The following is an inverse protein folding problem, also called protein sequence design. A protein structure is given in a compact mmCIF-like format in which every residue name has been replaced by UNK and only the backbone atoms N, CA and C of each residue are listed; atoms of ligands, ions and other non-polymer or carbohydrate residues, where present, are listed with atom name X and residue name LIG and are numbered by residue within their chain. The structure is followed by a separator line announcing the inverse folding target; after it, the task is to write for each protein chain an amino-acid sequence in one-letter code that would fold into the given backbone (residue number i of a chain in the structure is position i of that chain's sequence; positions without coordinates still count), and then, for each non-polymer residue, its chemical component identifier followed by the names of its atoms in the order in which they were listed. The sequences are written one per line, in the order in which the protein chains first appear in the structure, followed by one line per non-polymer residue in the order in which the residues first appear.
data_IF_258758194512
#
_entry.id   IF_258758194512
#
_cell.length_a   1.000
_cell.length_b   1.000
_cell.length_c   1.000
_cell.angle_alpha   90.00
_cell.angle_beta   90.00
_cell.angle_gamma   90.00
#
_symmetry.space_group_name_H-M   'P 1'
#
loop_
_entity.id
_entity.type
_entity.pdbx_description
1 polymer ?
#
# COMPACT_ATOMS: atom_id res chain seq x y z
N UNK A 1 22.16 -47.76 17.31
CA UNK A 1 21.39 -46.28 16.36
C UNK A 1 20.23 -46.49 15.71
N UNK A 2 18.79 -46.37 15.70
CA UNK A 2 18.23 -45.55 16.75
C UNK A 2 18.08 -44.08 15.64
N UNK A 3 16.99 -43.43 15.63
CA UNK A 3 15.81 -43.35 15.77
C UNK A 3 14.99 -43.16 14.48
N UNK A 4 13.45 -43.45 13.81
CA UNK A 4 12.17 -43.41 14.96
C UNK A 4 11.47 -42.14 14.06
N UNK A 5 10.14 -42.48 13.98
CA UNK A 5 9.08 -41.02 14.20
C UNK A 5 9.01 -40.48 12.61
N UNK A 6 8.40 -40.25 11.87
CA UNK A 6 6.82 -40.88 11.72
C UNK A 6 5.72 -39.60 11.71
N UNK A 7 4.91 -39.06 10.39
CA UNK A 7 3.47 -38.40 10.13
C UNK A 7 3.51 -37.20 10.04
N UNK A 8 2.82 -36.41 8.98
CA UNK A 8 1.53 -36.21 9.31
C UNK A 8 0.61 -36.43 7.97
N UNK A 9 -0.52 -37.34 7.85
CA UNK A 9 -1.77 -36.86 7.53
C UNK A 9 -2.33 -35.49 6.99
N UNK A 10 -2.79 -35.23 5.40
CA UNK A 10 -4.03 -35.80 4.91
C UNK A 10 -4.17 -35.31 3.67
N UNK A 11 -4.73 -36.13 2.85
CA UNK A 11 -5.23 -35.48 1.44
C UNK A 11 -6.51 -34.88 1.79
N UNK A 12 -6.80 -33.89 1.02
CA UNK A 12 -8.24 -33.77 0.50
C UNK A 12 -8.19 -32.50 -0.92
N UNK A 13 -7.96 -32.21 -2.12
CA UNK A 13 -9.16 -32.60 -3.15
C UNK A 13 -9.57 -31.18 -3.08
N UNK A 14 -9.65 -30.81 -4.11
CA UNK A 14 -9.55 -29.72 -5.01
C UNK A 14 -11.44 -30.49 -5.87
N UNK A 15 -12.42 -30.33 -5.52
CA UNK A 15 -13.62 -30.56 -6.27
C UNK A 15 -14.11 -29.49 -6.95
N UNK A 16 -13.60 -29.60 -8.46
CA UNK A 16 -14.55 -29.00 -9.48
C UNK A 16 -15.41 -29.73 -9.81
N UNK A 17 -16.95 -29.34 -9.31
CA UNK A 17 -17.92 -30.04 -9.56
C UNK A 17 -19.36 -29.27 -9.71
N UNK A 18 -19.69 -29.11 -10.75
CA UNK A 18 -20.75 -28.85 -12.03
C UNK A 18 -21.73 -28.94 -11.44
N UNK A 19 -23.18 -27.81 -11.25
CA UNK A 19 -24.73 -28.50 -10.97
C UNK A 19 -25.40 -29.30 -11.40
N UNK A 20 -25.77 -29.88 -11.03
CA UNK A 20 -27.19 -30.86 -11.67
C UNK A 20 -28.09 -31.11 -10.47
N UNK A 21 -29.42 -30.70 -10.46
CA UNK A 21 -30.29 -30.75 -9.75
C UNK A 21 -31.26 -31.57 -9.52
N UNK A 22 -31.45 -32.64 -8.73
CA UNK A 22 -32.65 -33.33 -8.56
C UNK A 22 -32.08 -34.11 -6.78
N UNK A 23 -33.19 -33.79 -5.97
CA UNK A 23 -32.78 -34.81 -4.86
C UNK A 23 -32.32 -34.54 -3.56
N UNK A 24 -33.67 -34.33 -2.65
CA UNK A 24 -33.29 -34.11 -1.29
C UNK A 24 -32.80 -34.61 -0.07
N UNK A 25 -31.83 -33.61 0.35
CA UNK A 25 -30.71 -34.17 1.44
C UNK A 25 -29.99 -32.93 1.97
N UNK A 26 -30.48 -31.97 2.24
CA UNK A 26 -29.37 -30.68 2.91
C UNK A 26 -28.65 -30.83 3.37
N UNK A 27 -27.57 -31.14 3.03
CA UNK A 27 -26.36 -31.43 4.72
C UNK A 27 -26.75 -30.71 5.34
N UNK A 28 -26.52 -30.87 6.77
CA UNK A 28 -26.19 -29.61 7.88
C UNK A 28 -24.87 -28.60 7.06
N UNK A 29 -24.10 -28.97 6.90
CA UNK A 29 -22.66 -27.76 6.41
C UNK A 29 -23.15 -27.19 5.15
N UNK A 30 -23.72 -27.41 3.99
CA UNK A 30 -23.93 -26.78 3.20
C UNK A 30 -25.34 -25.45 3.75
N UNK A 31 -26.16 -26.04 4.96
CA UNK A 31 -26.90 -24.73 5.35
C UNK A 31 -26.20 -23.85 6.07
N UNK A 32 -25.03 -24.49 6.90
CA UNK A 32 -24.61 -23.63 7.97
C UNK A 32 -23.65 -22.22 7.27
N UNK A 33 -22.90 -23.14 6.31
CA UNK A 33 -22.15 -22.47 5.00
C UNK A 33 -22.69 -21.20 4.49
N UNK A 34 -24.01 -21.51 3.71
CA UNK A 34 -25.17 -20.32 3.58
C UNK A 34 -25.63 -19.22 4.49
N UNK A 35 -25.91 -19.63 5.92
CA UNK A 35 -25.89 -19.02 7.08
C UNK A 35 -24.85 -18.13 7.58
N UNK A 36 -23.69 -18.83 7.50
CA UNK A 36 -22.41 -17.89 7.97
C UNK A 36 -22.11 -16.95 6.65
N UNK A 37 -22.38 -17.18 5.65
CA UNK A 37 -22.46 -16.22 4.43
C UNK A 37 -23.24 -14.98 4.13
N UNK A 38 -24.76 -15.05 5.05
CA UNK A 38 -25.55 -14.10 5.33
C UNK A 38 -25.09 -13.23 6.48
N UNK A 39 -24.39 -13.22 7.50
CA UNK A 39 -24.16 -12.51 8.67
C UNK A 39 -22.40 -12.48 8.52
N UNK A 40 -22.03 -12.31 7.39
CA UNK A 40 -20.77 -11.41 7.38
C UNK A 40 -20.67 -9.74 6.60
N UNK A 41 -20.05 -9.30 7.97
CA UNK A 41 -20.88 -7.72 7.57
C UNK A 41 -19.78 -7.08 6.60
N UNK A 42 -21.20 -6.48 5.51
CA UNK A 42 -20.00 -6.63 4.25
C UNK A 42 -18.81 -5.33 4.78
N UNK A 43 -17.42 -5.60 4.63
CA UNK A 43 -16.43 -4.24 4.79
C UNK A 43 -16.63 -3.68 3.66
N UNK A 44 -17.75 -2.35 3.64
CA UNK A 44 -17.63 -1.15 3.10
C UNK A 44 -16.25 -0.76 2.74
N UNK A 45 -15.35 -1.40 2.07
CA UNK A 45 -14.31 -0.58 1.42
C UNK A 45 -14.68 1.13 0.97
N UNK A 46 -14.64 1.95 1.99
CA UNK A 46 -15.04 3.19 1.92
C UNK A 46 -14.45 3.13 0.14
N UNK A 47 -15.00 3.09 -0.78
CA UNK A 47 -14.45 3.75 -2.15
C UNK A 47 -14.27 5.72 -1.52
N UNK A 48 -13.19 6.01 -1.72
CA UNK A 48 -13.00 7.05 -1.80
C UNK A 48 -13.47 8.06 -2.69
N UNK A 49 -14.27 9.33 -2.79
CA UNK A 49 -15.40 9.74 -3.76
C UNK A 49 -13.87 10.24 -4.74
N UNK A 50 -14.92 10.09 -5.85
CA UNK A 50 -14.51 10.02 -7.52
C UNK A 50 -13.77 11.49 -7.51
N UNK A 51 -14.43 12.56 -6.65
CA UNK A 51 -13.87 13.78 -6.72
C UNK A 51 -12.87 14.36 -6.13
N UNK A 52 -12.75 13.34 -4.92
CA UNK A 52 -11.65 13.46 -4.11
C UNK A 52 -10.25 13.05 -4.60
N UNK A 53 -10.25 12.03 -5.28
CA UNK A 53 -9.43 11.17 -5.84
C UNK A 53 -9.07 12.05 -6.94
N UNK A 54 -10.02 12.78 -7.30
CA UNK A 54 -9.57 13.81 -8.66
C UNK A 54 -8.98 14.78 -8.58
N UNK A 55 -9.38 15.52 -7.15
CA UNK A 55 -8.57 16.46 -6.94
C UNK A 55 -7.02 16.41 -6.05
N UNK A 56 -6.90 15.37 -5.66
CA UNK A 56 -5.75 14.68 -5.19
C UNK A 56 -4.60 14.23 -6.28
N UNK A 57 -5.43 13.93 -7.63
CA UNK A 57 -4.33 13.47 -8.69
C UNK A 57 -3.83 14.98 -9.18
N UNK A 58 -4.94 16.22 -9.15
CA UNK A 58 -4.68 17.34 -9.66
C UNK A 58 -3.63 18.24 -9.10
N UNK A 59 -3.66 18.42 -7.80
CA UNK A 59 -2.92 18.83 -7.31
C UNK A 59 -1.40 18.27 -6.83
N UNK A 60 -1.48 16.50 -7.19
CA UNK A 60 -0.06 16.13 -6.91
C UNK A 60 0.67 16.35 -8.21
N UNK A 61 -0.01 16.24 -9.68
CA UNK A 61 0.65 16.56 -10.69
C UNK A 61 0.46 17.94 -11.25
N UNK A 62 -0.16 18.55 -10.43
CA UNK A 62 -0.57 20.11 -11.59
C UNK A 62 -0.95 20.10 -12.92
N UNK A 63 -2.50 18.80 -13.21
CA UNK A 63 -3.04 19.21 -13.67
C UNK A 63 -4.58 19.16 -13.35
N UNK A 64 -5.26 19.45 -14.42
CA UNK A 64 -6.58 20.59 -13.96
C UNK A 64 -7.39 18.97 -13.39
N UNK A 65 -7.99 19.73 -12.29
CA UNK A 65 -9.51 18.08 -11.77
C UNK A 65 -10.53 18.37 -12.80
N UNK A 66 -10.72 19.17 -13.23
CA UNK A 66 -11.82 19.02 -14.92
C UNK A 66 -11.02 18.10 -15.87
N UNK A 67 -9.91 18.23 -16.09
CA UNK A 67 -8.98 16.78 -17.01
C UNK A 67 -9.02 15.75 -16.29
N UNK A 68 -9.11 15.39 -15.46
CA UNK A 68 -8.44 14.48 -14.62
C UNK A 68 -10.33 13.35 -14.53
N UNK A 69 -11.33 14.29 -14.32
CA UNK A 69 -12.82 14.09 -14.27
C UNK A 69 -13.05 13.55 -15.78
N UNK A 70 -12.54 14.22 -17.10
CA UNK A 70 -12.85 13.93 -18.22
C UNK A 70 -12.18 12.86 -18.29
N UNK A 71 -11.36 12.22 -18.20
CA UNK A 71 -10.67 11.31 -18.09
C UNK A 71 -11.51 9.56 -17.86
N UNK A 72 -11.35 10.11 -16.85
CA UNK A 72 -12.43 9.23 -15.71
C UNK A 72 -13.39 8.98 -16.36
N UNK A 73 -14.51 9.70 -16.68
CA UNK A 73 -15.60 9.80 -17.41
C UNK A 73 -15.51 8.86 -18.45
N UNK A 74 -14.59 9.07 -19.60
CA UNK A 74 -13.97 8.37 -20.58
C UNK A 74 -13.43 7.03 -20.43
N UNK A 75 -13.68 6.34 -19.25
CA UNK A 75 -13.29 5.10 -18.87
C UNK A 75 -11.85 4.58 -18.72
N UNK A 76 -11.00 5.50 -18.75
CA UNK A 76 -9.79 5.13 -18.39
C UNK A 76 -9.38 4.88 -16.48
N UNK A 77 -8.85 4.23 -16.52
CA UNK A 77 -8.36 3.65 -15.10
C UNK A 77 -7.50 4.66 -14.34
N UNK A 78 -8.05 4.86 -13.38
CA UNK A 78 -7.37 5.99 -12.22
C UNK A 78 -5.69 5.52 -12.49
N UNK A 79 -5.05 4.36 -12.39
CA UNK A 79 -3.44 4.03 -12.55
C UNK A 79 -3.08 4.34 -13.93
N UNK A 80 -4.41 4.73 -14.49
CA UNK A 80 -3.20 4.93 -16.12
C UNK A 80 -2.91 6.34 -16.00
N UNK A 81 -4.12 6.68 -15.68
CA UNK A 81 -4.47 8.65 -15.39
C UNK A 81 -2.61 9.23 -14.22
N UNK A 82 -2.77 8.22 -13.61
CA UNK A 82 -1.20 8.85 -12.79
C UNK A 82 -0.74 8.41 -12.82
N UNK A 83 -0.11 6.88 -13.86
CA UNK A 83 1.41 7.10 -14.79
C UNK A 83 1.30 8.08 -15.75
N UNK A 84 0.34 8.22 -16.65
CA UNK A 84 0.28 9.37 -17.79
C UNK A 84 0.89 10.40 -16.52
N UNK A 85 0.66 11.38 -15.85
CA UNK A 85 0.54 12.41 -15.44
C UNK A 85 2.03 11.97 -14.40
N UNK A 86 2.51 11.35 -14.14
CA UNK A 86 3.95 11.02 -13.14
C UNK A 86 5.00 10.79 -14.30
N UNK A 87 4.48 9.85 -16.02
CA UNK A 87 5.04 10.27 -17.07
C UNK A 87 5.77 11.87 -17.62
N UNK A 88 4.56 12.19 -17.66
CA UNK A 88 4.47 13.86 -18.08
C UNK A 88 5.41 15.04 -16.95
N UNK A 89 5.02 14.68 -16.00
CA UNK A 89 6.34 15.74 -14.84
C UNK A 89 7.90 14.88 -15.06
N UNK A 90 8.14 13.57 -15.29
CA UNK A 90 9.15 13.06 -15.32
C UNK A 90 9.90 13.45 -16.45
N UNK A 91 9.29 13.50 -17.94
CA UNK A 91 9.77 13.75 -19.46
C UNK A 91 9.50 15.03 -20.00
N UNK A 92 8.75 16.11 -19.31
CA UNK A 92 8.37 17.60 -19.48
C UNK A 92 7.34 17.69 -20.30
N UNK A 93 6.82 16.54 -20.82
CA UNK A 93 5.46 16.54 -21.64
C UNK A 93 4.16 17.23 -21.52
N UNK A 94 3.19 17.05 -21.77
CA UNK A 94 1.73 17.36 -21.71
C UNK A 94 0.93 16.08 -21.17
N UNK A 95 0.66 16.31 -20.44
CA UNK A 95 -0.38 14.99 -20.06
C UNK A 95 -1.26 14.22 -20.68
N UNK A 96 -1.70 15.16 -21.80
CA UNK A 96 -2.32 15.04 -23.03
C UNK A 96 -1.84 14.30 -23.89
N UNK A 97 -0.48 14.71 -24.00
CA UNK A 97 0.35 13.50 -25.24
C UNK A 97 1.01 12.36 -24.48
N UNK A 98 1.00 12.61 -22.98
CA UNK A 98 1.80 11.25 -22.24
C UNK A 98 0.55 9.70 -22.70
N UNK A 99 -0.83 10.18 -21.97
CA UNK A 99 -1.92 9.47 -21.64
C UNK A 99 -2.57 8.67 -23.37
N UNK A 100 -2.09 8.94 -24.25
CA UNK A 100 -2.44 9.14 -26.00
C UNK A 100 -0.86 7.90 -26.70
N UNK A 101 0.07 8.14 -25.62
CA UNK A 101 0.87 7.02 -25.80
C UNK A 101 0.68 5.85 -25.26
N UNK A 102 0.05 5.57 -24.55
CA UNK A 102 -0.27 4.38 -24.14
C UNK A 102 -2.08 3.74 -24.60
N UNK A 103 -1.37 2.67 -25.64
CA UNK A 103 -2.62 2.13 -26.29
C UNK A 103 -2.56 0.48 -25.77
N UNK A 104 -3.86 -0.13 -26.42
CA UNK A 104 -4.25 -1.72 -25.98
C UNK A 104 -2.91 -2.58 -26.74
N UNK A 105 -1.75 -2.27 -27.34
CA UNK A 105 -1.09 -2.77 -28.11
C UNK A 105 0.48 -3.07 -27.51
N UNK A 106 0.75 -2.06 -26.46
CA UNK A 106 1.52 -1.73 -25.82
C UNK A 106 1.34 -1.28 -23.86
N UNK A 107 2.66 -1.32 -23.39
CA UNK A 107 2.89 -1.24 -21.88
C UNK A 107 3.08 -0.19 -21.40
N UNK A 108 2.95 0.91 -19.95
CA UNK A 108 3.81 1.72 -19.72
C UNK A 108 5.10 1.22 -19.74
N UNK A 109 5.75 0.21 -20.18
CA UNK A 109 7.44 0.09 -19.61
C UNK A 109 7.77 0.51 -21.41
N UNK A 110 6.86 0.30 -22.02
CA UNK A 110 7.16 0.70 -23.83
C UNK A 110 6.72 2.03 -24.02
N UNK A 111 6.10 2.64 -23.05
CA UNK A 111 5.61 4.24 -22.57
C UNK A 111 6.96 4.87 -22.24
N UNK A 112 7.56 4.10 -21.43
CA UNK A 112 8.76 5.04 -20.44
C UNK A 112 9.85 4.99 -21.33
N UNK A 113 9.98 3.87 -22.04
CA UNK A 113 11.25 3.90 -23.29
C UNK A 113 11.07 4.93 -23.99
N UNK A 114 9.99 4.71 -24.50
CA UNK A 114 9.49 6.12 -25.38
C UNK A 114 9.83 7.68 -25.32
N UNK A 115 9.62 7.74 -23.80
CA UNK A 115 9.86 9.06 -23.39
C UNK A 115 10.76 9.36 -23.10
N UNK A 116 12.03 8.22 -22.86
CA UNK A 116 13.23 8.44 -22.75
C UNK A 116 13.39 8.47 -20.89
N UNK A 117 12.59 7.83 -20.49
CA UNK A 117 12.73 7.72 -18.85
C UNK A 117 13.40 6.67 -18.08
N UNK A 118 14.21 7.21 -17.78
CA UNK A 118 15.16 6.11 -16.82
C UNK A 118 14.72 5.71 -15.65
N UNK A 119 15.30 4.53 -15.60
CA UNK A 119 14.65 3.73 -13.90
C UNK A 119 15.75 4.97 -12.59
N UNK A 120 16.61 5.13 -13.00
CA UNK A 120 16.99 6.68 -12.23
C UNK A 120 15.84 7.51 -11.32
N UNK A 121 15.82 8.19 -13.06
CA UNK A 121 14.72 9.49 -12.93
C UNK A 121 13.56 8.73 -11.76
N UNK A 122 12.86 7.77 -12.36
CA UNK A 122 12.06 7.44 -11.71
C UNK A 122 12.18 7.00 -10.36
N UNK A 123 13.05 6.27 -9.54
CA UNK A 123 13.47 6.23 -8.80
C UNK A 123 13.66 7.74 -8.03
N UNK A 124 14.86 8.39 -8.04
CA UNK A 124 14.66 9.93 -8.02
C UNK A 124 13.43 10.60 -7.65
N UNK A 125 12.75 10.53 -8.34
CA UNK A 125 10.98 10.94 -8.15
C UNK A 125 10.65 10.51 -6.82
N UNK A 126 10.35 9.05 -6.61
CA UNK A 126 9.89 8.22 -5.91
C UNK A 126 10.26 8.83 -4.56
N UNK A 127 11.77 8.55 -4.18
CA UNK A 127 12.36 9.17 -3.44
C UNK A 127 12.00 10.56 -3.05
N UNK A 128 12.08 11.65 -3.67
CA UNK A 128 11.60 12.80 -3.42
C UNK A 128 10.09 13.34 -3.02
N UNK A 129 9.35 12.33 -3.77
CA UNK A 129 8.11 12.28 -3.20
C UNK A 129 7.75 12.29 -2.19
N UNK A 130 8.50 10.83 -1.43
CA UNK A 130 8.20 10.06 -0.38
C UNK A 130 8.87 10.99 1.04
N UNK A 131 10.20 11.77 0.64
CA UNK A 131 11.03 12.44 1.12
C UNK A 131 9.74 13.75 2.05
N UNK A 132 9.46 14.63 0.53
CA UNK A 132 8.56 15.06 0.97
C UNK A 132 7.30 15.34 1.85
N UNK A 133 6.61 13.90 1.73
CA UNK A 133 5.83 13.01 2.28
C UNK A 133 5.90 13.03 3.91
N UNK A 134 6.98 12.22 3.95
CA UNK A 134 7.29 12.30 5.20
C UNK A 134 7.46 13.76 6.20
N UNK A 135 8.15 14.53 5.48
CA UNK A 135 8.45 16.07 6.12
C UNK A 135 7.16 16.15 6.35
N UNK A 136 6.25 16.26 5.84
CA UNK A 136 4.62 17.20 5.61
C UNK A 136 4.40 16.25 7.16
N UNK A 137 4.39 15.42 7.25
CA UNK A 137 3.14 14.78 8.16
C UNK A 137 4.58 14.13 9.50
N UNK A 138 5.13 14.60 9.47
CA UNK A 138 6.22 14.14 10.87
C UNK A 138 7.27 15.01 11.38
N UNK A 139 7.60 16.40 9.85
CA UNK A 139 8.18 17.54 10.49
C UNK A 139 9.65 16.88 10.11
N UNK A 140 10.13 15.81 10.04
CA UNK A 140 11.71 15.10 9.33
C UNK A 140 11.88 16.09 8.53
N UNK A 141 13.06 16.98 8.43
CA UNK A 141 13.68 17.10 7.08
C UNK A 141 13.95 16.45 5.50
N UNK A 142 13.58 17.17 4.70
CA UNK A 142 13.73 16.30 3.38
C UNK A 142 15.34 16.02 3.31
N UNK A 143 16.45 16.31 3.75
CA UNK A 143 17.54 15.90 3.56
C UNK A 143 17.80 14.38 4.07
N UNK A 144 17.41 14.53 5.68
CA UNK A 144 17.53 12.96 6.43
C UNK A 144 16.56 12.21 5.84
N UNK A 145 15.52 12.39 5.36
CA UNK A 145 14.30 11.85 4.70
C UNK A 145 15.08 11.10 3.16
N UNK A 146 15.82 11.63 2.67
CA UNK A 146 16.15 11.25 1.52
C UNK A 146 17.20 10.42 1.50
N UNK A 147 18.11 10.55 2.53
CA UNK A 147 19.27 9.96 3.24
C UNK A 147 18.73 8.32 3.57
N UNK A 148 17.73 8.58 3.62
CA UNK A 148 17.56 6.94 4.55
C UNK A 148 16.82 6.02 3.60
N UNK A 149 15.87 7.21 2.67
CA UNK A 149 15.00 6.38 1.80
C UNK A 149 15.87 5.75 0.53
N UNK A 150 17.59 6.49 0.34
CA UNK A 150 18.92 5.83 -0.06
C UNK A 150 19.07 4.62 0.17
N UNK A 151 19.72 4.55 1.37
CA UNK A 151 20.08 3.81 2.41
C UNK A 151 19.15 2.29 2.13
N UNK A 152 17.78 2.35 1.79
CA UNK A 152 17.11 1.17 1.81
C UNK A 152 15.91 1.42 2.78
N UNK A 153 15.66 2.24 3.51
CA UNK A 153 15.14 2.19 4.58
C UNK A 153 13.39 2.00 4.05
N UNK A 154 12.45 1.40 4.32
CA UNK A 154 11.09 1.60 4.06
C UNK A 154 10.36 2.87 4.30
N UNK A 155 10.07 3.59 3.69
CA UNK A 155 9.46 4.82 4.12
C UNK A 155 8.43 5.34 5.23
N UNK A 156 7.74 3.93 5.45
CA UNK A 156 6.89 3.84 6.60
C UNK A 156 7.79 3.43 7.80
N UNK A 157 8.63 3.32 8.17
CA UNK A 157 9.50 2.54 9.12
C UNK A 157 10.64 4.21 9.32
N UNK A 158 10.70 4.74 8.75
CA UNK A 158 10.79 6.64 8.55
C UNK A 158 10.27 6.95 9.35
N UNK A 159 8.61 7.14 8.69
CA UNK A 159 8.11 7.82 9.18
C UNK A 159 7.87 7.47 10.99
N UNK A 160 7.79 6.47 11.36
CA UNK A 160 7.45 6.05 12.58
C UNK A 160 9.11 6.02 13.39
N UNK A 161 9.62 5.86 12.96
CA UNK A 161 10.96 6.43 13.30
C UNK A 161 11.29 7.59 13.82
N UNK A 162 10.81 8.80 13.27
CA UNK A 162 10.56 10.21 13.29
C UNK A 162 9.57 10.45 14.07
N UNK A 163 8.74 9.91 14.53
CA UNK A 163 7.74 9.80 15.47
C UNK A 163 8.18 9.72 16.95
N UNK A 164 8.75 8.49 17.28
CA UNK A 164 9.10 8.18 18.02
C UNK A 164 10.66 8.50 18.67
N UNK A 165 11.19 8.98 17.60
CA UNK A 165 12.35 9.93 17.99
C UNK A 165 12.36 11.40 17.86
N UNK A 166 10.89 12.06 17.72
CA UNK A 166 10.24 13.02 18.27
C UNK A 166 9.80 12.89 19.44
N UNK A 167 9.04 12.21 19.90
CA UNK A 167 8.96 11.97 21.23
C UNK A 167 9.65 11.62 22.94
N UNK A 168 10.94 11.20 22.12
CA UNK A 168 11.77 10.89 23.15
C UNK A 168 13.31 11.72 23.31
N UNK A 169 13.42 12.86 22.00
CA UNK A 169 14.41 13.65 21.63
C UNK A 169 15.80 12.73 21.09
N UNK A 170 15.07 11.40 21.01
CA UNK A 170 16.47 10.72 20.25
C UNK A 170 16.77 11.05 18.75
N UNK A 171 18.12 10.56 18.53
CA UNK A 171 18.16 10.39 16.97
C UNK A 171 17.53 9.21 16.25
N UNK A 172 17.14 10.03 15.46
CA UNK A 172 16.14 8.85 14.08
C UNK A 172 16.78 7.58 14.00
N UNK A 173 18.37 7.81 13.78
CA UNK A 173 19.38 6.46 13.67
C UNK A 173 18.95 5.68 14.64
N UNK A 174 19.68 5.75 15.84
CA UNK A 174 19.38 4.90 17.15
C UNK A 174 18.19 4.57 17.13
N UNK A 175 16.86 5.17 17.19
CA UNK A 175 15.48 4.56 16.69
C UNK A 175 15.40 3.89 16.07
N UNK A 176 15.67 3.79 14.37
CA UNK A 176 15.86 3.02 13.47
C UNK A 176 16.79 1.48 14.02
N UNK A 177 17.89 1.78 14.27
CA UNK A 177 18.47 0.85 15.17
C UNK A 177 17.94 -0.30 16.39
N UNK A 178 16.87 0.25 16.65
CA UNK A 178 16.18 -0.50 17.97
C UNK A 178 15.68 -1.27 16.99
N UNK A 179 14.81 -1.17 15.92
CA UNK A 179 13.81 -2.03 14.93
C UNK A 179 14.71 -3.07 14.34
N UNK A 180 14.40 -4.59 14.83
CA UNK A 180 14.97 -5.40 14.48
C UNK A 180 14.01 -6.50 13.67
N UNK A 181 14.59 -7.94 12.75
CA UNK A 181 13.74 -8.58 12.57
C UNK A 181 12.51 -9.11 13.22
N UNK A 182 12.86 -9.87 14.97
CA UNK A 182 11.97 -10.01 15.29
C UNK A 182 11.46 -9.28 16.49
N UNK A 183 11.26 -8.06 16.50
CA UNK A 183 9.94 -6.93 16.97
C UNK A 183 9.64 -6.48 16.15
N UNK A 184 8.59 -6.02 16.80
CA UNK A 184 7.40 -4.75 16.55
C UNK A 184 7.93 -3.47 16.85
N UNK A 185 7.43 -2.15 15.97
CA UNK A 185 7.13 -0.80 16.74
C UNK A 185 6.60 -0.60 18.04
N UNK A 186 5.60 -1.44 18.28
CA UNK A 186 5.01 -1.51 19.51
C UNK A 186 6.32 -2.02 20.69
N UNK A 187 7.21 -3.41 20.16
CA UNK A 187 8.01 -3.20 21.26
C UNK A 187 9.63 -2.24 21.39
N UNK A 188 9.90 -1.89 19.68
CA UNK A 188 10.43 -0.41 20.06
C UNK A 188 10.08 0.65 20.80
N UNK A 189 8.41 0.97 20.49
CA UNK A 189 8.69 2.11 21.51
C UNK A 189 8.28 2.25 23.11
N UNK A 190 7.89 0.52 23.39
CA UNK A 190 7.95 0.01 24.83
C UNK A 190 9.40 0.45 25.70
N UNK A 191 10.21 0.04 24.69
CA UNK A 191 11.64 -0.11 25.40
C UNK A 191 12.10 1.62 25.28
N UNK A 192 11.63 2.29 24.39
CA UNK A 192 11.82 3.72 24.59
C UNK A 192 10.79 4.64 25.86
N UNK A 193 10.36 3.46 26.28
CA UNK A 193 9.20 4.57 27.14
C UNK A 193 8.49 5.23 26.56
N UNK A 194 7.73 5.35 25.40
CA UNK A 194 6.64 5.62 24.95
C UNK A 194 5.37 4.82 25.31
N UNK A 195 4.35 5.69 25.60
CA UNK A 195 3.23 4.43 25.56
C UNK A 195 2.37 4.45 24.25
N UNK A 196 1.68 3.43 24.54
CA UNK A 196 0.98 2.72 23.22
C UNK A 196 -0.32 3.49 22.99
N UNK A 197 -0.57 4.47 23.90
CA UNK A 197 -1.37 5.26 23.08
C UNK A 197 -1.03 6.28 22.30
N UNK A 198 0.44 7.20 23.26
CA UNK A 198 0.89 8.16 22.16
C UNK A 198 1.59 8.05 20.90
N UNK A 199 2.30 6.40 20.46
CA UNK A 199 2.30 5.42 19.46
C UNK A 199 0.93 5.60 18.44
N UNK A 200 -0.46 4.75 19.04
CA UNK A 200 -1.64 4.94 18.03
C UNK A 200 -2.07 6.33 17.67
N UNK A 201 -1.40 7.48 18.46
CA UNK A 201 -1.67 8.66 18.00
C UNK A 201 -0.78 8.89 17.14
N UNK A 202 0.45 8.39 17.44
CA UNK A 202 1.31 9.36 15.93
C UNK A 202 1.04 8.47 15.07
N UNK A 203 0.51 6.69 14.81
CA UNK A 203 -0.06 6.23 13.80
C UNK A 203 -1.00 6.61 13.07
N UNK A 204 -1.55 7.49 13.42
CA UNK A 204 -3.20 7.84 12.81
C UNK A 204 -2.83 9.22 11.83
N UNK A 205 -0.91 9.89 12.55
CA UNK A 205 -1.13 11.84 11.98
C UNK A 205 -0.21 11.13 11.07
N UNK A 206 0.51 9.70 10.90
CA UNK A 206 1.37 9.52 9.50
C UNK A 206 0.40 8.67 8.84
N UNK A 207 -1.06 8.65 9.36
CA UNK A 207 -1.67 7.42 8.39
C UNK A 207 -1.86 8.42 6.98
N UNK A 208 -1.97 7.35 5.79
CA UNK A 208 -2.11 7.87 4.57
C UNK A 208 -0.89 8.56 3.70
N UNK A 209 0.05 8.49 4.45
CA UNK A 209 1.47 8.25 4.15
C UNK A 209 1.76 7.40 2.73
N UNK A 210 0.75 5.65 3.08
CA UNK A 210 1.56 4.82 1.90
C UNK A 210 -0.06 3.92 2.42
N UNK A 211 -0.52 4.24 1.11
CA UNK A 211 -1.55 3.75 0.84
C UNK A 211 -1.44 1.93 1.11
N UNK A 212 -2.55 1.29 2.24
CA UNK A 212 -1.77 -0.41 2.35
C UNK A 212 -2.18 -0.89 1.09
N UNK A 213 -1.34 -1.34 0.10
CA UNK A 213 -1.25 -2.34 -0.68
C UNK A 213 -1.51 -3.50 0.05
N UNK A 214 -2.71 -3.81 0.72
CA UNK A 214 -3.17 -4.96 1.35
C UNK A 214 -3.25 -6.42 -0.39
N UNK A 215 -2.04 -6.91 -0.39
CA UNK A 215 -2.07 -8.00 -1.22
C UNK A 215 -3.18 -9.02 -0.78
N UNK A 216 -3.44 -9.81 -2.23
CA UNK A 216 -4.94 -10.88 -2.00
C UNK A 216 -4.03 -11.45 -1.01
N UNK A 217 -4.29 -11.38 0.55
CA UNK A 217 -4.13 -12.13 1.37
C UNK A 217 -3.96 -12.01 3.09
N UNK A 218 -3.53 -11.20 2.85
CA UNK A 218 -3.81 -10.46 4.58
C UNK A 218 -4.83 -10.38 5.56
N UNK A 219 -5.14 -11.50 5.88
CA UNK A 219 -6.34 -11.51 6.86
C UNK A 219 -5.63 -11.24 8.43
N UNK A 220 -6.44 -10.59 8.58
CA UNK A 220 -6.09 -9.83 10.56
C UNK A 220 -6.34 -10.59 11.52
N UNK A 221 -6.72 -12.03 11.15
CA UNK A 221 -7.21 -12.59 12.65
C UNK A 221 -6.40 -13.63 13.21
N UNK A 222 -5.05 -12.90 13.61
CA UNK A 222 -4.37 -13.33 14.06
C UNK A 222 -3.49 -12.66 15.17
N UNK A 223 -3.75 -11.93 15.65
CA UNK A 223 -3.41 -10.94 16.46
C UNK A 223 -4.88 -11.18 17.47
N UNK A 224 -4.61 -12.14 18.30
CA UNK A 224 -5.13 -12.72 19.95
C UNK A 224 -5.18 -14.15 19.90
N UNK A 225 -4.56 -14.60 20.72
CA UNK A 225 -4.57 -15.86 21.78
C UNK A 225 -3.08 -15.77 22.48
#
# INVERSE_FOLDING_TARGET
MEFKTWSRKSIAAFVIGTFMLAGAAASPLLVQAAEAAKDRPVRQQQKMDPDQVAQHIADKFNISKDTVLKYQQAGYDTRDIVTAAFFGQLSGKPFEEVIKLKTNSNTWKDVQQTLGITTEQIKTAHINMFAGQINAKTGLDTATATTLLNQGYHPRDIAVAAQLAKNTGKNIQDVLDLKKINNTWKDVADSLGVSQDTLKQDMQEIRGLFPHHRGPGANPEHEGK
#
